data_IF_679691842613
#
_entry.id   IF_679691842613
#
_cell.length_a   1.000
_cell.length_b   1.000
_cell.length_c   1.000
_cell.angle_alpha   90.00
_cell.angle_beta   90.00
_cell.angle_gamma   90.00
#
_symmetry.space_group_name_H-M   'P 1'
#
loop_
_entity.id
_entity.type
_entity.pdbx_description
1 polymer ?
#
# COMPACT_ATOMS: atom_id res chain seq x y z
N UNK A 1 5.01 16.83 6.54
CA UNK A 1 4.97 15.31 6.13
C UNK A 1 4.97 13.95 7.36
N UNK A 2 3.81 13.06 6.81
CA UNK A 2 4.07 11.99 7.74
C UNK A 2 4.07 10.85 7.38
N UNK A 3 5.15 9.79 7.96
CA UNK A 3 5.91 8.35 7.31
C UNK A 3 4.66 7.72 8.06
N UNK A 4 4.21 6.68 6.75
CA UNK A 4 3.60 5.41 7.27
C UNK A 4 4.67 4.08 6.83
N UNK A 5 4.30 3.37 7.90
CA UNK A 5 4.72 2.38 7.70
C UNK A 5 3.35 1.16 7.01
N UNK A 6 2.88 0.74 5.95
CA UNK A 6 2.06 -0.35 5.67
C UNK A 6 2.49 -1.71 5.81
N UNK A 7 2.09 -2.26 6.90
CA UNK A 7 2.27 -3.86 6.16
C UNK A 7 1.13 -5.07 6.17
N UNK A 8 1.63 -5.85 5.33
CA UNK A 8 0.64 -6.83 4.62
C UNK A 8 0.18 -7.59 5.75
N UNK A 9 -1.22 -7.91 5.21
CA UNK A 9 -2.02 -9.03 6.41
C UNK A 9 -2.43 -9.85 6.05
N UNK A 10 -2.67 -10.21 4.73
CA UNK A 10 -2.77 -11.25 3.93
C UNK A 10 -2.38 -11.67 2.58
N UNK A 11 -1.48 -13.02 1.86
CA UNK A 11 -1.52 -13.13 0.45
C UNK A 11 -2.01 -12.34 -0.19
N UNK A 12 -1.46 -11.46 -0.93
CA UNK A 12 -2.29 -10.91 -2.16
C UNK A 12 -1.72 -11.24 -3.55
N UNK A 13 -2.41 -12.36 -3.85
CA UNK A 13 -2.39 -12.39 -5.56
C UNK A 13 -2.26 -10.95 -6.44
N UNK A 14 -1.12 -10.91 -7.31
CA UNK A 14 -1.25 -9.91 -8.66
C UNK A 14 -1.03 -10.28 -9.65
N UNK A 15 -1.22 -9.72 -10.40
CA UNK A 15 -1.06 -9.97 -12.07
C UNK A 15 0.11 -10.39 -12.63
N UNK A 16 -0.05 -11.32 -13.19
CA UNK A 16 1.99 -12.02 -13.75
C UNK A 16 2.32 -13.29 -12.75
N UNK A 17 1.83 -13.83 -12.09
CA UNK A 17 2.14 -14.65 -11.04
C UNK A 17 2.56 -13.94 -9.86
N UNK A 18 3.04 -12.26 -9.88
CA UNK A 18 3.51 -11.95 -8.60
C UNK A 18 2.46 -12.11 -7.16
N UNK A 19 2.78 -12.00 -6.21
CA UNK A 19 2.54 -12.12 -4.92
C UNK A 19 3.10 -10.97 -3.97
N UNK A 20 2.47 -10.48 -2.91
CA UNK A 20 2.88 -9.74 -1.96
C UNK A 20 2.44 -10.64 -0.83
N UNK A 21 3.62 -10.79 -0.26
CA UNK A 21 3.44 -11.95 0.83
C UNK A 21 2.87 -11.81 2.08
N UNK A 22 2.24 -11.73 2.56
CA UNK A 22 2.06 -11.61 4.69
C UNK A 22 3.05 -11.31 5.18
N UNK A 23 2.58 -10.08 6.19
CA UNK A 23 3.86 -9.17 6.69
C UNK A 23 5.19 -8.47 6.02
N UNK A 24 4.78 -8.77 4.31
CA UNK A 24 5.99 -7.72 4.03
C UNK A 24 5.32 -6.24 4.32
N UNK A 25 6.48 -4.87 4.46
CA UNK A 25 6.55 -4.14 4.84
C UNK A 25 6.44 -3.03 4.17
N UNK A 26 6.10 -1.47 4.02
CA UNK A 26 6.23 -0.38 2.63
C UNK A 26 6.12 0.63 3.70
N UNK A 27 6.65 2.02 3.20
CA UNK A 27 6.96 2.91 3.70
C UNK A 27 6.54 3.83 2.98
N UNK A 28 5.41 4.78 3.03
CA UNK A 28 4.77 5.90 2.16
C UNK A 28 4.70 6.97 2.85
N UNK A 29 5.39 7.93 2.31
CA UNK A 29 5.41 9.75 2.81
C UNK A 29 4.49 10.08 2.28
N UNK A 30 3.39 10.96 2.90
CA UNK A 30 1.95 11.30 2.92
C UNK A 30 1.55 12.77 3.50
N UNK A 31 1.30 13.58 3.00
CA UNK A 31 0.94 15.16 3.48
C UNK A 31 0.10 15.27 4.91
N UNK A 32 0.33 16.05 5.43
CA UNK A 32 0.15 16.09 6.55
C UNK A 32 -1.66 15.83 7.45
N UNK A 33 -2.15 15.21 7.98
CA UNK A 33 -3.75 14.61 8.20
C UNK A 33 -4.32 13.57 7.03
N UNK A 34 -3.29 13.25 6.49
CA UNK A 34 -4.08 12.04 5.03
C UNK A 34 -3.28 10.81 5.71
N UNK A 35 -4.29 9.95 5.52
CA UNK A 35 -4.04 8.43 5.82
C UNK A 35 -3.89 7.49 4.67
N UNK A 36 -3.22 6.65 4.63
CA UNK A 36 -2.51 6.46 3.26
C UNK A 36 -3.77 5.52 2.22
N UNK A 37 -5.17 5.64 3.03
CA UNK A 37 -6.52 4.80 2.03
C UNK A 37 -7.48 5.53 2.47
N UNK A 38 -7.23 6.58 2.60
CA UNK A 38 -8.36 8.04 3.38
C UNK A 38 -8.75 8.39 1.69
N UNK A 39 -7.96 8.92 0.98
CA UNK A 39 -8.51 9.19 -0.57
C UNK A 39 -7.70 8.89 -1.05
N UNK A 40 -8.11 9.71 -2.59
CA UNK A 40 -7.27 9.09 -3.97
C UNK A 40 -5.84 9.43 -4.08
N UNK A 41 -5.41 10.92 -3.60
CA UNK A 41 -4.04 10.99 -3.85
C UNK A 41 -3.50 10.15 -2.67
N UNK A 42 -4.08 9.52 -1.28
CA UNK A 42 -2.87 8.47 -0.62
C UNK A 42 -2.86 7.41 -1.35
N UNK A 43 -3.91 6.86 -2.18
CA UNK A 43 -3.93 5.38 -2.71
C UNK A 43 -3.18 5.77 -4.15
N UNK A 44 -3.03 6.59 -4.41
CA UNK A 44 -1.89 6.59 -5.75
C UNK A 44 -0.54 6.81 -4.86
N UNK A 45 -0.01 7.62 -3.93
CA UNK A 45 1.39 7.66 -3.28
C UNK A 45 1.81 6.33 -2.79
N UNK A 46 0.59 5.63 -2.51
CA UNK A 46 0.47 3.65 -1.65
C UNK A 46 1.05 2.89 -3.29
N UNK A 47 0.48 3.32 -3.82
CA UNK A 47 0.37 2.53 -5.58
C UNK A 47 1.66 2.86 -6.40
N UNK A 48 2.27 4.21 -6.02
CA UNK A 48 3.51 4.51 -6.79
C UNK A 48 4.44 3.86 -5.44
N UNK A 49 4.47 3.90 -4.41
CA UNK A 49 5.56 3.28 -3.75
C UNK A 49 5.31 1.88 -4.00
N UNK A 50 4.41 1.31 -4.10
CA UNK A 50 4.35 -0.16 -4.70
C UNK A 50 4.82 -0.66 -5.66
N UNK A 51 4.81 -0.09 -6.73
CA UNK A 51 5.18 -0.04 -8.17
C UNK A 51 6.82 0.20 -7.85
N UNK A 52 7.32 1.02 -6.86
CA UNK A 52 9.06 1.34 -7.04
C UNK A 52 9.51 0.20 -6.20
N UNK A 53 8.94 -0.65 -5.72
CA UNK A 53 8.64 -1.88 -4.65
C UNK A 53 9.11 -2.90 -5.71
N UNK A 54 8.24 -3.06 -7.06
CA UNK A 54 8.38 -3.93 -8.20
C UNK A 54 7.11 -4.63 -8.11
N UNK A 55 6.05 -4.07 -7.37
CA UNK A 55 5.02 -4.71 -7.57
C UNK A 55 3.83 -4.04 -8.37
N UNK A 56 3.58 -4.58 -9.50
CA UNK A 56 2.15 -3.55 -10.25
C UNK A 56 1.01 -4.15 -9.62
N UNK A 57 0.35 -3.59 -8.99
CA UNK A 57 -1.37 -3.33 -8.80
C UNK A 57 -2.47 -2.71 -9.55
N UNK A 58 -2.06 -2.77 -11.04
CA UNK A 58 -2.71 -2.25 -11.83
C UNK A 58 -3.90 -3.18 -11.87
N UNK A 59 -4.88 -2.61 -11.52
CA UNK A 59 -6.48 -3.63 -11.97
C UNK A 59 -6.67 -4.44 -10.16
N UNK A 60 -6.09 -4.08 -9.49
CA UNK A 60 -6.48 -4.19 -7.85
C UNK A 60 -6.65 -3.59 -7.15
N UNK A 61 -6.74 -2.57 -7.22
CA UNK A 61 -7.01 -1.28 -6.69
C UNK A 61 -7.84 -1.31 -5.44
N UNK A 62 -8.79 -2.27 -5.08
CA UNK A 62 -9.33 -2.24 -4.13
C UNK A 62 -8.71 -3.28 -3.11
N UNK A 63 -7.69 -3.75 -3.56
CA UNK A 63 -6.80 -3.78 -2.21
C UNK A 63 -6.02 -3.32 -1.14
N UNK A 64 -5.83 -1.63 -1.66
CA UNK A 64 -5.55 -0.61 -1.15
C UNK A 64 -6.44 0.01 0.15
N UNK A 65 -6.91 -0.66 1.11
CA UNK A 65 -7.70 -0.58 1.77
C UNK A 65 -6.76 -1.01 3.55
N UNK A 66 -7.08 -0.99 4.86
CA UNK A 66 -6.75 -1.60 5.97
C UNK A 66 -7.91 -3.20 5.61
N UNK A 67 -8.47 -3.53 4.96
CA UNK A 67 -8.95 -5.04 4.85
C UNK A 67 -7.39 -5.79 4.29
N UNK A 68 -6.70 -5.43 3.86
CA UNK A 68 -5.36 -6.37 3.13
C UNK A 68 -3.89 -4.93 3.87
N UNK A 69 -4.70 -4.38 4.13
CA UNK A 69 -3.05 -3.92 4.89
C UNK A 69 -3.24 -2.62 6.25
N UNK A 70 -2.11 -3.24 7.15
CA UNK A 70 -2.15 -2.25 8.19
C UNK A 70 -1.52 -1.23 7.74
N UNK A 71 -1.43 0.00 8.76
CA UNK A 71 -0.81 0.84 8.62
C UNK A 71 -0.51 1.36 10.14
N UNK A 72 0.53 2.15 10.24
CA UNK A 72 1.31 2.47 11.79
C UNK A 72 1.91 4.36 11.10
N UNK A 73 1.56 5.11 11.76
CA UNK A 73 2.61 6.35 11.54
C UNK A 73 3.55 6.13 12.63
N UNK A 74 4.50 6.48 11.72
CA UNK A 74 6.03 6.87 12.70
C UNK A 74 6.23 8.58 12.78
#
# INVERSE_FOLDING_TARGET
>A
MSQFQLTTKVNIPLSGGMRIDKGQTFFVNLPFGHLPFDSINSKEAVTKRLELEGFNIKGHESILSSGYFDFKKL
#
